data_IF_048810041467
#
_entry.id   IF_048810041467
#
_cell.length_a   1.000
_cell.length_b   1.000
_cell.length_c   1.000
_cell.angle_alpha   90.00
_cell.angle_beta   90.00
_cell.angle_gamma   90.00
#
_symmetry.space_group_name_H-M   'P 1'
#
loop_
_entity.id
_entity.type
_entity.pdbx_description
1 polymer ?
#
# COMPACT_ATOMS: atom_id res chain seq x y z
N UNK A 1 -28.07 27.03 25.03
CA UNK A 1 -26.32 27.58 25.98
C UNK A 1 -25.65 27.62 24.99
N UNK A 2 -25.52 28.85 24.30
CA UNK A 2 -24.59 29.20 23.11
C UNK A 2 -23.50 29.53 24.38
N UNK A 3 -21.87 29.11 23.73
CA UNK A 3 -20.57 29.35 24.23
C UNK A 3 -20.04 30.11 23.20
N UNK A 4 -19.86 31.54 23.13
CA UNK A 4 -19.10 32.35 21.86
C UNK A 4 -17.85 32.26 23.09
N UNK A 5 -16.59 31.83 21.29
CA UNK A 5 -15.28 32.31 21.68
C UNK A 5 -14.95 33.41 21.21
N UNK A 6 -14.49 34.84 22.14
CA UNK A 6 -13.77 35.95 21.50
C UNK A 6 -12.38 35.86 21.73
N UNK A 7 -11.59 36.13 20.83
CA UNK A 7 -10.00 36.36 20.93
C UNK A 7 -10.01 37.37 21.19
N UNK A 8 -9.03 37.98 22.11
CA UNK A 8 -8.63 38.82 22.47
C UNK A 8 -7.02 39.72 22.11
N UNK A 9 -6.80 40.45 21.74
CA UNK A 9 -5.64 40.60 21.34
C UNK A 9 -4.31 41.14 21.98
N UNK A 10 -4.37 40.78 23.14
CA UNK A 10 -3.45 41.04 24.25
C UNK A 10 -2.74 39.91 24.29
N UNK A 11 -1.14 40.17 24.49
CA UNK A 11 -0.26 39.46 24.65
C UNK A 11 -0.25 38.61 25.41
N UNK A 12 0.02 36.92 25.71
CA UNK A 12 0.05 36.72 26.99
C UNK A 12 1.21 36.78 27.71
N UNK A 13 0.87 37.63 29.08
CA UNK A 13 2.11 37.34 30.23
C UNK A 13 2.65 36.81 30.57
N UNK A 14 3.77 36.10 30.38
CA UNK A 14 4.49 34.95 30.56
C UNK A 14 5.06 35.53 32.01
N UNK A 15 4.32 35.41 33.13
CA UNK A 15 4.95 34.93 34.42
C UNK A 15 5.58 33.45 34.79
N UNK A 16 7.17 33.99 34.66
CA UNK A 16 8.25 32.51 35.45
C UNK A 16 7.58 32.11 35.88
N UNK A 17 7.06 30.45 35.77
CA UNK A 17 6.80 29.34 36.50
C UNK A 17 7.94 28.15 35.96
N UNK A 18 8.44 27.90 37.38
CA UNK A 18 9.36 26.62 37.47
C UNK A 18 8.83 25.60 35.96
N UNK A 19 10.11 25.48 35.56
CA UNK A 19 10.85 24.23 34.74
C UNK A 19 10.14 23.04 35.23
N UNK A 20 8.96 22.95 34.55
CA UNK A 20 8.66 21.16 34.74
C UNK A 20 9.42 20.81 34.05
N UNK A 21 9.96 19.93 34.30
CA UNK A 21 10.87 18.60 33.34
C UNK A 21 9.93 18.22 32.38
N UNK A 22 10.02 18.52 31.30
CA UNK A 22 8.78 17.79 30.38
C UNK A 22 9.64 16.10 30.27
N UNK A 23 8.76 15.42 30.50
CA UNK A 23 9.62 14.23 30.17
C UNK A 23 10.03 14.04 29.54
N UNK A 24 11.33 13.96 28.86
CA UNK A 24 12.12 13.72 27.49
C UNK A 24 11.39 12.09 27.61
N UNK A 25 10.73 11.70 27.01
CA UNK A 25 10.36 10.52 26.49
C UNK A 25 11.27 10.56 25.25
N UNK A 26 12.32 10.12 26.00
CA UNK A 26 13.43 9.02 25.08
C UNK A 26 12.51 7.83 24.84
N UNK A 27 11.50 7.75 23.64
CA UNK A 27 11.37 6.67 23.24
C UNK A 27 12.48 5.80 22.43
N UNK A 28 13.57 5.22 22.73
CA UNK A 28 14.53 4.36 22.13
C UNK A 28 14.23 4.52 20.66
N UNK A 29 15.58 5.64 19.61
CA UNK A 29 15.11 5.43 18.42
C UNK A 29 14.92 4.06 17.90
N UNK A 30 13.76 3.38 17.20
CA UNK A 30 14.05 2.22 16.62
C UNK A 30 13.07 1.53 16.14
N UNK A 31 13.03 0.34 15.79
CA UNK A 31 11.48 -0.70 15.66
C UNK A 31 10.62 -0.49 17.12
N UNK A 32 9.50 -0.74 16.90
CA UNK A 32 8.18 -0.83 18.24
C UNK A 32 8.73 -2.30 18.71
N UNK A 33 8.49 -2.36 19.65
CA UNK A 33 8.75 -3.85 20.08
C UNK A 33 7.98 -5.15 19.33
N UNK A 34 6.88 -4.47 19.61
CA UNK A 34 5.77 -5.18 18.31
C UNK A 34 6.54 -5.55 16.57
N UNK A 35 7.30 -4.76 16.05
CA UNK A 35 7.80 -4.90 14.87
C UNK A 35 9.28 -5.66 15.18
N UNK A 36 10.20 -5.50 16.00
CA UNK A 36 11.02 -5.98 16.76
C UNK A 36 10.86 -7.63 16.95
N UNK A 37 9.85 -8.14 17.41
CA UNK A 37 9.28 -9.66 17.87
C UNK A 37 8.84 -10.13 16.51
N UNK A 38 8.49 -9.38 15.53
CA UNK A 38 7.98 -10.31 14.54
C UNK A 38 8.56 -9.91 12.93
N UNK A 39 9.46 -9.07 13.45
CA UNK A 39 10.20 -8.71 11.93
C UNK A 39 11.70 -10.15 11.85
N UNK A 40 11.47 -11.34 12.03
CA UNK A 40 12.11 -12.56 11.63
C UNK A 40 12.87 -12.41 10.92
N UNK A 41 12.90 -12.30 9.53
CA UNK A 41 13.32 -12.91 8.61
C UNK A 41 12.93 -11.25 7.18
N UNK A 42 13.10 -11.18 6.21
CA UNK A 42 13.02 -10.16 5.06
C UNK A 42 11.63 -10.41 4.89
N UNK A 43 10.92 -11.66 4.86
CA UNK A 43 9.47 -11.65 4.27
C UNK A 43 8.51 -11.09 5.36
N UNK A 44 8.94 -11.73 6.61
CA UNK A 44 8.01 -11.18 7.57
C UNK A 44 8.07 -9.83 8.22
N UNK A 45 9.19 -9.21 7.90
CA UNK A 45 9.89 -7.59 7.98
C UNK A 45 8.87 -6.73 7.17
N UNK A 46 8.43 -7.69 5.68
CA UNK A 46 7.87 -6.79 4.66
C UNK A 46 6.55 -7.22 4.93
N UNK A 47 6.15 -7.93 5.32
CA UNK A 47 4.81 -8.08 5.62
C UNK A 47 3.71 -7.77 6.96
N UNK A 48 4.68 -6.67 7.62
CA UNK A 48 4.45 -5.68 8.60
C UNK A 48 4.00 -4.54 8.10
N UNK A 49 4.03 -4.32 6.54
CA UNK A 49 3.86 -3.32 6.21
C UNK A 49 2.71 -3.75 5.73
N UNK A 50 2.61 -4.69 4.65
CA UNK A 50 1.46 -5.33 3.70
C UNK A 50 0.80 -6.54 4.41
N UNK A 51 -0.01 -6.45 5.12
CA UNK A 51 -0.80 -6.96 6.26
C UNK A 51 -1.86 -7.75 5.48
N UNK A 52 -1.43 -9.28 6.36
CA UNK A 52 -2.57 -9.82 5.62
C UNK A 52 -3.79 -9.13 5.35
N UNK A 53 -4.57 -8.16 5.87
CA UNK A 53 -5.79 -7.26 5.39
C UNK A 53 -5.51 -6.83 4.45
N UNK A 54 -4.52 -5.92 4.08
CA UNK A 54 -4.29 -5.53 2.91
C UNK A 54 -4.45 -5.79 1.96
N UNK A 55 -3.64 -7.34 1.95
CA UNK A 55 -3.90 -8.62 1.06
C UNK A 55 -4.94 -8.58 0.18
N UNK A 56 -5.44 -9.09 1.28
CA UNK A 56 -7.30 -9.62 1.27
C UNK A 56 -8.54 -8.31 0.45
N UNK A 57 -7.94 -7.02 0.64
CA UNK A 57 -8.50 -5.90 0.29
C UNK A 57 -8.22 -6.00 -0.82
N UNK A 58 -6.90 -5.71 -1.64
CA UNK A 58 -6.05 -6.15 -2.84
C UNK A 58 -6.98 -7.57 -3.68
N UNK A 59 -6.64 -8.66 -3.23
CA UNK A 59 -7.60 -9.63 -4.14
C UNK A 59 -8.94 -9.46 -3.93
N UNK A 60 -9.70 -9.04 -3.31
CA UNK A 60 -11.02 -9.13 -3.29
C UNK A 60 -11.48 -7.99 -4.10
N UNK A 61 -10.76 -7.19 -4.11
CA UNK A 61 -11.32 -5.85 -5.30
C UNK A 61 -10.91 -6.24 -6.64
N UNK A 62 -9.80 -6.51 -6.91
CA UNK A 62 -9.24 -7.10 -7.81
C UNK A 62 -9.92 -8.27 -8.96
N UNK A 63 -10.28 -9.42 -8.08
CA UNK A 63 -11.20 -10.28 -8.34
C UNK A 63 -12.44 -10.06 -8.75
N UNK A 64 -13.11 -8.99 -8.35
CA UNK A 64 -14.87 -8.36 -8.06
C UNK A 64 -14.43 -7.45 -9.85
N UNK A 65 -13.44 -7.00 -9.75
CA UNK A 65 -13.08 -6.42 -11.08
C UNK A 65 -12.60 -6.63 -12.69
N UNK A 66 -12.17 -8.19 -11.92
CA UNK A 66 -11.97 -9.12 -13.18
C UNK A 66 -13.15 -10.08 -13.38
N UNK A 67 -13.63 -10.35 -12.49
CA UNK A 67 -15.37 -11.14 -13.05
C UNK A 67 -16.14 -9.93 -13.36
N UNK A 68 -16.44 -8.84 -13.07
CA UNK A 68 -17.53 -8.02 -13.54
C UNK A 68 -16.73 -7.80 -15.22
N UNK A 69 -15.38 -7.93 -15.54
CA UNK A 69 -15.05 -7.55 -17.11
C UNK A 69 -14.66 -8.77 -18.16
N UNK A 70 -14.65 -9.73 -17.25
CA UNK A 70 -14.59 -11.20 -17.99
C UNK A 70 -15.27 -12.14 -18.20
N UNK A 71 -15.96 -12.31 -16.97
CA UNK A 71 -17.09 -13.06 -16.24
C UNK A 71 -16.63 -14.23 -16.31
N UNK A 72 -16.84 -15.91 -16.74
CA UNK A 72 -16.37 -17.53 -16.42
C UNK A 72 -14.72 -17.03 -16.68
N UNK A 73 -14.46 -16.48 -17.76
CA UNK A 73 -13.23 -16.11 -18.43
C UNK A 73 -12.47 -15.74 -17.26
N UNK A 74 -12.47 -15.35 -16.45
CA UNK A 74 -11.73 -14.74 -15.24
C UNK A 74 -11.34 -16.23 -14.53
N UNK A 75 -10.08 -16.36 -14.40
CA UNK A 75 -9.26 -17.28 -13.64
C UNK A 75 -9.25 -16.94 -12.02
N UNK A 76 -9.08 -15.61 -11.82
CA UNK A 76 -8.82 -15.85 -10.31
C UNK A 76 -7.34 -15.44 -10.13
N UNK A 77 -7.14 -13.96 -9.23
CA UNK A 77 -6.06 -13.76 -8.97
C UNK A 77 -5.84 -14.57 -7.26
N UNK A 78 -4.56 -15.32 -7.20
CA UNK A 78 -4.39 -16.01 -5.39
C UNK A 78 -3.78 -15.05 -5.06
N UNK A 79 -3.41 -15.46 -3.62
CA UNK A 79 -2.92 -14.94 -2.87
C UNK A 79 -1.09 -15.16 -3.24
N UNK A 80 -1.01 -15.68 -4.00
CA UNK A 80 0.86 -16.42 -4.51
C UNK A 80 0.90 -15.66 -5.99
N UNK A 81 -0.29 -15.29 -6.86
CA UNK A 81 -0.28 -14.95 -7.80
C UNK A 81 0.45 -12.86 -7.17
N UNK A 82 -0.72 -12.63 -6.03
CA UNK A 82 0.01 -10.83 -5.25
C UNK A 82 0.99 -11.28 -5.21
N UNK A 83 1.44 -11.98 -4.54
CA UNK A 83 2.61 -11.95 -3.89
C UNK A 83 4.12 -11.83 -5.24
N UNK A 84 3.94 -12.88 -6.06
CA UNK A 84 4.60 -13.07 -7.48
C UNK A 84 4.92 -11.65 -8.03
N UNK A 85 3.17 -11.25 -8.08
CA UNK A 85 3.02 -9.75 -8.96
C UNK A 85 3.75 -8.94 -8.28
N UNK A 86 3.71 -8.39 -6.81
CA UNK A 86 4.32 -7.65 -6.06
C UNK A 86 5.86 -7.93 -5.77
N UNK A 87 6.73 -8.90 -6.29
CA UNK A 87 7.84 -9.14 -5.62
C UNK A 87 8.45 -8.98 -7.24
N UNK A 88 7.85 -9.28 -8.58
CA UNK A 88 8.17 -8.63 -9.73
C UNK A 88 8.73 -7.29 -9.53
N UNK A 89 7.69 -6.35 -9.05
CA UNK A 89 7.64 -5.03 -8.97
C UNK A 89 8.89 -4.34 -8.41
N UNK A 90 8.62 -4.78 -6.70
CA UNK A 90 9.90 -4.73 -6.18
C UNK A 90 11.18 -4.98 -6.80
N UNK A 91 11.17 -5.64 -7.17
CA UNK A 91 12.70 -6.20 -8.53
C UNK A 91 13.00 -5.57 -9.56
N UNK A 92 11.69 -5.19 -10.48
CA UNK A 92 11.89 -4.28 -11.06
C UNK A 92 12.53 -2.59 -10.33
N UNK A 93 11.82 -1.77 -9.44
CA UNK A 93 12.84 -1.35 -8.78
C UNK A 93 13.98 -1.81 -8.63
N UNK A 94 14.39 -2.59 -7.88
CA UNK A 94 15.86 -2.91 -7.62
C UNK A 94 16.90 -2.68 -8.99
N UNK A 95 16.41 -3.03 -9.83
CA UNK A 95 17.23 -3.12 -11.32
C UNK A 95 17.09 -1.62 -11.83
N UNK A 96 16.49 -0.54 -11.16
CA UNK A 96 16.10 0.65 -11.53
C UNK A 96 15.47 0.71 -13.02
N UNK A 97 15.01 -0.52 -13.37
CA UNK A 97 14.26 -0.07 -14.38
C UNK A 97 13.14 0.86 -14.71
N UNK A 98 13.07 1.98 -14.32
CA UNK A 98 11.47 2.61 -14.19
C UNK A 98 11.90 3.83 -15.48
N UNK A 99 10.79 3.25 -16.78
CA UNK A 99 10.68 3.84 -18.29
C UNK A 99 11.18 2.69 -18.87
N UNK A 100 11.39 1.33 -18.83
CA UNK A 100 11.82 0.22 -19.17
C UNK A 100 10.32 -0.41 -19.69
N UNK A 101 10.21 -0.76 -20.86
CA UNK A 101 9.32 -1.16 -21.30
C UNK A 101 9.40 -2.55 -20.73
N UNK A 102 7.81 -3.14 -20.07
CA UNK A 102 7.69 -4.55 -19.41
C UNK A 102 8.66 -5.53 -20.61
N UNK A 103 7.96 -5.19 -21.85
CA UNK A 103 8.31 -6.33 -22.70
C UNK A 103 9.72 -6.44 -22.72
N UNK A 104 10.81 -5.66 -22.41
CA UNK A 104 12.12 -5.59 -22.52
C UNK A 104 12.84 -6.45 -21.41
N UNK A 105 12.47 -6.28 -20.22
CA UNK A 105 12.25 -7.14 -18.79
C UNK A 105 11.83 -8.26 -18.95
N UNK A 106 10.89 -8.87 -19.64
CA UNK A 106 10.51 -10.06 -20.28
C UNK A 106 10.99 -10.89 -21.36
N UNK A 107 12.22 -9.82 -22.06
CA UNK A 107 12.88 -10.79 -23.18
C UNK A 107 13.84 -12.03 -23.15
N UNK A 108 13.58 -12.88 -23.87
CA UNK A 108 14.03 -13.97 -23.66
C UNK A 108 15.73 -13.84 -23.84
N UNK A 109 16.27 -13.10 -24.62
CA UNK A 109 17.80 -12.90 -24.70
C UNK A 109 18.34 -12.14 -23.92
N UNK A 110 17.58 -10.87 -23.84
CA UNK A 110 17.91 -9.54 -23.64
C UNK A 110 17.60 -9.17 -22.03
N UNK A 111 16.40 -10.18 -21.44
CA UNK A 111 15.63 -9.69 -20.39
C UNK A 111 16.01 -10.34 -19.05
N UNK A 112 15.43 -10.05 -18.31
CA UNK A 112 15.83 -11.32 -16.99
C UNK A 112 15.09 -11.79 -16.58
N UNK A 113 15.57 -13.57 -17.11
CA UNK A 113 14.99 -14.58 -16.71
C UNK A 113 14.33 -15.08 -15.72
N UNK A 114 14.29 -14.30 -14.53
CA UNK A 114 13.45 -14.24 -13.62
C UNK A 114 12.10 -14.02 -13.60
N UNK A 115 12.01 -13.30 -14.41
CA UNK A 115 10.84 -12.44 -14.66
C UNK A 115 9.76 -13.52 -15.62
N UNK A 116 10.21 -14.03 -16.47
CA UNK A 116 9.35 -14.61 -17.25
C UNK A 116 9.31 -16.54 -16.42
N UNK A 117 10.32 -16.47 -15.77
CA UNK A 117 10.19 -17.21 -14.79
C UNK A 117 9.05 -17.67 -13.56
N UNK A 118 8.76 -16.46 -13.33
CA UNK A 118 7.94 -16.39 -11.92
C UNK A 118 6.41 -16.04 -13.01
N UNK A 119 6.43 -15.74 -13.76
CA UNK A 119 4.59 -15.22 -14.43
C UNK A 119 4.99 -14.71 -15.78
N UNK A 120 4.34 -15.05 -16.93
CA UNK A 120 4.45 -14.63 -18.23
C UNK A 120 3.69 -13.12 -18.38
N UNK A 121 4.71 -12.41 -19.66
CA UNK A 121 4.19 -11.09 -19.34
C UNK A 121 3.03 -10.56 -19.86
N UNK A 122 1.62 -11.53 -20.44
CA UNK A 122 0.52 -11.00 -20.67
C UNK A 122 -0.08 -11.51 -19.27
N UNK A 123 0.05 -12.10 -18.38
CA UNK A 123 -0.72 -12.36 -17.10
C UNK A 123 -0.25 -11.23 -16.14
N UNK A 124 0.91 -11.15 -15.73
CA UNK A 124 1.48 -9.49 -15.43
C UNK A 124 0.61 -7.97 -16.21
N UNK A 125 0.46 -7.99 -17.30
CA UNK A 125 -0.32 -6.96 -17.90
C UNK A 125 -1.85 -7.14 -17.41
N UNK A 126 -2.46 -8.21 -17.29
CA UNK A 126 -3.45 -8.81 -17.03
C UNK A 126 -3.78 -8.38 -15.97
N UNK A 127 -2.83 -8.85 -14.10
CA UNK A 127 -2.78 -8.43 -13.20
C UNK A 127 -2.82 -6.32 -13.06
N UNK A 128 -1.66 -5.71 -13.67
CA UNK A 128 -1.32 -5.12 -13.74
C UNK A 128 -3.22 -4.32 -14.07
N UNK A 129 -3.36 -4.48 -15.18
CA UNK A 129 -5.26 -3.74 -15.40
C UNK A 129 -6.05 -3.74 -14.38
N UNK A 130 -6.25 -5.28 -13.68
CA UNK A 130 -7.19 -5.34 -13.38
C UNK A 130 -7.21 -5.16 -11.68
N UNK A 131 -5.65 -4.81 -10.62
CA UNK A 131 -5.20 -4.38 -9.91
C UNK A 131 -6.18 -3.30 -8.95
N UNK A 132 -7.06 -3.68 -7.96
CA UNK A 132 -7.58 -2.70 -7.35
C UNK A 132 -7.94 -2.52 -5.65
N UNK A 133 -8.13 -1.54 -5.22
CA UNK A 133 -8.23 -1.50 -3.69
C UNK A 133 -9.12 -0.69 -3.18
N UNK A 134 -10.46 -0.78 -3.62
CA UNK A 134 -11.66 -0.61 -3.53
C UNK A 134 -12.89 -1.41 -4.70
N UNK A 135 -13.85 -1.11 -4.18
CA UNK A 135 -15.51 -1.41 -4.81
C UNK A 135 -15.53 -0.12 -6.00
N UNK A 136 -15.22 -0.24 -7.27
CA UNK A 136 -15.68 0.66 -7.84
C UNK A 136 -17.10 1.08 -7.90
N UNK A 137 -17.89 0.36 -7.77
CA UNK A 137 -19.34 0.55 -7.97
C UNK A 137 -19.98 1.21 -7.05
N UNK A 138 -19.54 1.25 -5.52
CA UNK A 138 -19.70 2.24 -4.33
C UNK A 138 -18.78 3.19 -3.89
N UNK A 139 -17.52 3.49 -5.15
CA UNK A 139 -16.88 4.26 -5.43
C UNK A 139 -17.60 5.94 -5.46
N UNK A 140 -18.10 6.21 -6.24
CA UNK A 140 -18.80 7.44 -6.86
C UNK A 140 -19.84 7.94 -5.59
N UNK A 141 -19.88 7.04 -4.52
CA UNK A 141 -20.81 7.58 -3.92
C UNK A 141 -19.95 8.01 -2.39
N UNK A 142 -19.09 7.57 -2.32
CA UNK A 142 -17.70 7.71 -1.46
C UNK A 142 -16.63 8.72 -1.70
N UNK A 143 -16.59 9.32 -2.99
CA UNK A 143 -16.17 10.35 -3.58
C UNK A 143 -16.34 11.44 -3.23
N UNK A 144 -17.74 11.47 -2.70
CA UNK A 144 -18.35 12.55 -1.95
C UNK A 144 -17.47 12.90 -0.78
N UNK A 145 -17.64 12.03 0.10
CA UNK A 145 -17.24 12.36 1.43
C UNK A 145 -15.49 12.50 1.52
N UNK A 146 -14.93 11.76 0.43
CA UNK A 146 -13.74 11.36 0.48
C UNK A 146 -13.25 11.52 -0.62
N UNK A 147 -12.41 12.35 -0.49
CA UNK A 147 -11.33 12.35 -2.22
C UNK A 147 -10.39 11.42 -2.75
N UNK A 148 -10.07 10.29 -1.69
CA UNK A 148 -8.98 9.39 -1.42
C UNK A 148 -10.17 8.05 -1.33
N UNK A 149 -10.97 8.15 -1.87
CA UNK A 149 -11.86 7.12 -1.87
C UNK A 149 -11.81 5.37 -2.92
N UNK A 150 -10.99 5.55 -3.70
CA UNK A 150 -10.65 4.55 -4.23
C UNK A 150 -8.86 3.66 -3.87
N UNK A 151 -8.51 4.72 -2.29
CA UNK A 151 -7.26 4.33 -1.63
C UNK A 151 -7.08 4.07 -0.56
N UNK A 152 -8.47 4.88 0.25
CA UNK A 152 -8.81 5.11 1.80
C UNK A 152 -8.79 3.89 2.30
N UNK A 153 -8.91 2.68 2.15
CA UNK A 153 -8.94 1.42 2.61
C UNK A 153 -7.34 0.19 2.38
N UNK A 154 -6.62 0.59 2.16
CA UNK A 154 -5.44 0.58 2.10
C UNK A 154 -4.47 1.09 2.85
#
# INVERSE_FOLDING_TARGET
MNRQLTWSSLPYSSSSSSSSSSPSSSSPGGPTAHAAAHARDIESAFRLFVTPAIERVVLDMTNLEGARRYGDAWAGMDETDLRAYTGLLILAGAYKSRGEAAASLWDAESGRAVFCATMPLKLFHLFSRMLRFDDRATRAERRVADKLAAVCRV
#
